data_IF_152118697086
#
_entry.id   IF_152118697086
#
_cell.length_a   1.000
_cell.length_b   1.000
_cell.length_c   1.000
_cell.angle_alpha   90.00
_cell.angle_beta   90.00
_cell.angle_gamma   90.00
#
_symmetry.space_group_name_H-M   'P 1'
#
loop_
_entity.id
_entity.type
_entity.pdbx_description
1 polymer ?
#
# COMPACT_ATOMS: atom_id res chain seq x y z
N UNK A 1 73.38 41.99 -35.78
CA UNK A 1 72.82 42.20 -34.10
C UNK A 1 71.34 41.84 -33.79
N UNK A 2 71.20 40.44 -32.84
CA UNK A 2 70.33 40.23 -32.45
C UNK A 2 69.28 39.53 -33.52
N UNK A 3 68.14 38.47 -32.60
CA UNK A 3 68.28 37.72 -31.60
C UNK A 3 67.71 36.38 -32.20
N UNK A 4 67.68 35.02 -31.75
CA UNK A 4 67.46 33.74 -31.55
C UNK A 4 66.02 33.90 -30.68
N UNK A 5 65.02 32.99 -31.22
CA UNK A 5 63.88 33.29 -30.04
C UNK A 5 63.16 31.95 -30.44
N UNK A 6 62.94 30.80 -30.50
CA UNK A 6 62.61 29.41 -30.72
C UNK A 6 61.20 29.40 -29.40
N UNK A 7 60.38 30.06 -30.08
CA UNK A 7 59.02 29.70 -28.77
C UNK A 7 58.21 28.54 -29.22
N UNK A 8 58.67 27.46 -28.04
CA UNK A 8 58.00 26.09 -28.24
C UNK A 8 56.54 25.95 -27.78
N UNK A 9 55.63 25.15 -28.82
CA UNK A 9 54.46 25.17 -28.67
C UNK A 9 54.04 23.92 -28.22
N UNK A 10 54.10 24.55 -27.10
CA UNK A 10 53.50 23.32 -26.17
C UNK A 10 51.98 22.82 -26.32
N UNK A 11 51.82 22.13 -27.10
CA UNK A 11 50.20 21.36 -26.69
C UNK A 11 49.84 20.87 -25.53
N UNK A 12 49.10 21.78 -25.17
CA UNK A 12 48.26 20.64 -24.13
C UNK A 12 47.08 20.00 -24.75
N UNK A 13 47.52 18.85 -24.46
CA UNK A 13 46.42 17.57 -24.80
C UNK A 13 45.46 17.76 -23.07
N UNK A 14 44.07 17.96 -23.67
CA UNK A 14 43.20 17.73 -23.03
C UNK A 14 43.23 16.20 -22.22
N UNK A 15 43.43 16.86 -20.71
CA UNK A 15 43.36 15.47 -19.46
C UNK A 15 41.96 14.59 -20.20
N UNK A 16 41.66 13.62 -20.48
CA UNK A 16 40.57 13.19 -20.30
C UNK A 16 40.47 12.64 -19.21
N UNK A 17 39.55 13.06 -18.25
CA UNK A 17 39.39 12.59 -17.14
C UNK A 17 39.05 11.11 -17.06
N UNK A 18 40.15 10.06 -16.53
CA UNK A 18 40.07 8.89 -16.34
C UNK A 18 38.74 8.85 -15.33
N UNK A 19 37.61 8.58 -15.61
CA UNK A 19 36.44 7.88 -14.57
C UNK A 19 37.41 7.31 -13.23
N UNK A 20 37.40 7.98 -11.86
CA UNK A 20 37.88 7.35 -11.57
C UNK A 20 37.59 6.13 -11.45
N UNK A 21 38.11 4.65 -11.25
CA UNK A 21 37.88 3.03 -10.97
C UNK A 21 37.14 3.50 -9.61
N UNK A 22 35.84 2.52 -9.43
CA UNK A 22 35.19 2.43 -8.99
C UNK A 22 35.93 1.95 -7.56
N UNK A 23 35.11 2.22 -6.28
CA UNK A 23 35.49 1.34 -4.83
C UNK A 23 35.00 0.27 -4.91
N UNK A 24 35.74 -0.42 -3.90
CA UNK A 24 35.19 -1.82 -3.99
C UNK A 24 33.66 -2.05 -3.99
N UNK A 25 33.39 -1.04 -2.60
CA UNK A 25 31.76 -1.32 -1.85
C UNK A 25 30.74 -0.75 -3.30
N UNK A 26 31.28 -0.01 -4.08
CA UNK A 26 30.91 1.03 -5.48
C UNK A 26 30.56 -0.56 -6.33
N UNK A 27 31.35 -1.13 -6.56
CA UNK A 27 31.43 -1.79 -7.82
C UNK A 27 31.04 -2.94 -6.66
N UNK A 28 30.95 -3.68 -5.34
CA UNK A 28 29.63 -4.81 -5.34
C UNK A 28 28.13 -4.33 -5.37
N UNK A 29 27.90 -3.01 -5.11
CA UNK A 29 26.75 -2.44 -4.73
C UNK A 29 25.94 -2.22 -6.54
N UNK A 30 26.57 -1.77 -7.40
CA UNK A 30 26.68 -1.88 -9.08
C UNK A 30 26.39 -3.67 -9.21
N UNK A 31 27.37 -4.57 -8.69
CA UNK A 31 27.20 -5.94 -8.96
C UNK A 31 25.87 -6.42 -8.46
N UNK A 32 25.26 -6.19 -7.07
CA UNK A 32 23.91 -6.47 -6.87
C UNK A 32 22.88 -6.21 -7.58
N UNK A 33 22.62 -4.78 -7.55
CA UNK A 33 21.72 -4.14 -8.46
C UNK A 33 21.53 -4.94 -9.74
N UNK A 34 22.27 -4.65 -10.49
CA UNK A 34 22.80 -5.81 -12.13
C UNK A 34 21.96 -7.26 -11.72
N UNK A 35 22.32 -8.07 -10.62
CA UNK A 35 21.99 -9.34 -10.56
C UNK A 35 20.40 -9.16 -10.22
N UNK A 36 19.89 -7.74 -9.05
CA UNK A 36 18.17 -8.43 -8.95
C UNK A 36 17.71 -7.99 -10.24
N UNK A 37 18.58 -6.98 -11.01
CA UNK A 37 17.59 -6.56 -12.12
C UNK A 37 17.67 -7.48 -13.44
N UNK A 38 18.18 -8.50 -13.61
CA UNK A 38 18.79 -9.80 -14.28
C UNK A 38 17.36 -10.73 -13.31
N UNK A 39 17.28 -11.22 -12.41
CA UNK A 39 16.63 -11.67 -11.71
C UNK A 39 15.13 -11.30 -11.76
N UNK A 40 14.76 -10.15 -11.78
CA UNK A 40 13.30 -9.50 -11.53
C UNK A 40 12.47 -9.69 -12.74
N UNK A 41 13.21 -9.14 -14.64
CA UNK A 41 13.55 -10.07 -15.25
C UNK A 41 13.28 -11.47 -15.85
N UNK A 42 13.69 -12.11 -15.74
CA UNK A 42 13.90 -13.76 -15.41
C UNK A 42 12.41 -14.12 -15.37
N UNK A 43 11.93 -13.63 -13.66
CA UNK A 43 10.59 -14.13 -12.96
C UNK A 43 9.84 -13.45 -13.59
N UNK A 44 9.68 -12.34 -14.10
CA UNK A 44 8.51 -11.87 -14.86
C UNK A 44 7.87 -12.19 -16.02
N UNK A 45 9.10 -12.87 -16.75
CA UNK A 45 8.94 -13.55 -18.27
C UNK A 45 8.89 -15.01 -18.15
N UNK A 46 9.22 -15.52 -16.88
CA UNK A 46 8.61 -17.08 -16.19
C UNK A 46 6.99 -16.81 -16.21
N UNK A 47 6.36 -15.86 -15.12
CA UNK A 47 5.35 -15.60 -15.08
C UNK A 47 4.32 -15.41 -15.67
N UNK A 48 4.90 -14.62 -17.13
CA UNK A 48 4.44 -14.06 -18.21
C UNK A 48 4.00 -15.77 -18.97
N UNK A 49 5.05 -16.58 -19.58
CA UNK A 49 5.03 -17.53 -19.77
C UNK A 49 3.92 -18.47 -19.49
N UNK A 50 4.27 -18.78 -17.89
CA UNK A 50 3.20 -19.81 -17.24
C UNK A 50 1.57 -19.26 -17.91
N UNK A 51 1.22 -17.89 -17.91
CA UNK A 51 0.07 -17.30 -17.82
C UNK A 51 -0.44 -17.36 -19.79
N UNK A 52 0.69 -17.15 -20.11
CA UNK A 52 0.50 -17.00 -21.79
C UNK A 52 -0.21 -18.77 -22.00
N UNK A 53 0.67 -19.47 -21.52
CA UNK A 53 0.37 -20.23 -21.77
C UNK A 53 -0.54 -21.46 -20.75
N UNK A 54 -1.21 -20.68 -19.96
CA UNK A 54 -2.55 -21.22 -19.25
C UNK A 54 -2.40 -22.34 -18.33
N UNK A 55 -0.62 -22.45 -17.78
CA UNK A 55 0.11 -23.56 -17.31
C UNK A 55 -1.07 -23.40 -15.62
N UNK A 56 -0.82 -24.22 -14.78
CA UNK A 56 -0.98 -24.40 -13.33
C UNK A 56 -0.39 -23.09 -12.09
N UNK A 57 -0.83 -22.36 -12.25
CA UNK A 57 0.19 -21.24 -11.38
C UNK A 57 0.77 -21.94 -9.77
N UNK A 58 1.81 -21.48 -9.58
CA UNK A 58 2.06 -22.01 -8.13
C UNK A 58 1.22 -21.31 -7.41
N UNK A 59 0.71 -21.83 -5.59
CA UNK A 59 0.03 -21.78 -4.92
C UNK A 59 -0.10 -20.09 -4.47
N UNK A 60 1.40 -19.28 -4.66
CA UNK A 60 1.68 -18.39 -4.68
C UNK A 60 2.24 -17.19 -5.48
N UNK A 61 1.33 -17.03 -6.66
CA UNK A 61 2.15 -16.90 -7.98
C UNK A 61 3.01 -15.61 -7.89
N UNK A 62 2.39 -14.14 -7.34
CA UNK A 62 2.85 -13.28 -6.76
C UNK A 62 3.96 -13.27 -5.99
N UNK A 63 4.78 -14.21 -5.15
CA UNK A 63 4.84 -14.11 -4.10
C UNK A 63 6.62 -13.88 -4.43
N UNK A 64 6.99 -14.90 -5.60
CA UNK A 64 8.26 -14.26 -6.28
C UNK A 64 8.38 -12.85 -7.00
N UNK A 65 7.72 -12.96 -7.73
CA UNK A 65 7.73 -11.36 -8.52
C UNK A 65 7.74 -10.10 -7.18
N UNK A 66 6.80 -10.15 -6.28
CA UNK A 66 6.87 -9.23 -5.17
C UNK A 66 8.45 -9.21 -4.39
N UNK A 67 8.88 -10.60 -4.15
CA UNK A 67 10.03 -10.29 -3.45
C UNK A 67 11.07 -9.90 -4.50
N UNK A 68 11.49 -10.33 -5.73
CA UNK A 68 12.23 -9.96 -6.93
C UNK A 68 12.29 -8.52 -6.97
N UNK A 69 10.92 -7.61 -7.05
CA UNK A 69 10.47 -6.32 -7.05
C UNK A 69 11.16 -5.66 -5.56
N UNK A 70 10.87 -5.88 -4.42
CA UNK A 70 11.89 -5.41 -3.32
C UNK A 70 12.77 -5.44 -3.17
N UNK A 71 13.83 -6.49 -4.44
CA UNK A 71 15.29 -6.37 -4.12
C UNK A 71 15.73 -5.57 -5.16
N UNK A 72 14.95 -5.48 -6.51
CA UNK A 72 15.65 -4.54 -7.08
C UNK A 72 15.39 -3.10 -6.29
N UNK A 73 14.22 -3.00 -6.15
CA UNK A 73 14.67 -1.58 -5.79
C UNK A 73 15.31 -1.45 -4.34
N UNK A 74 15.67 -2.21 -3.58
CA UNK A 74 16.52 -2.02 -2.15
C UNK A 74 18.14 -2.19 -2.80
N UNK A 75 18.33 -2.71 -3.67
CA UNK A 75 19.80 -2.99 -4.40
C UNK A 75 20.03 -1.31 -5.13
N UNK A 76 19.06 -1.31 -5.62
CA UNK A 76 19.28 0.35 -6.74
C UNK A 76 19.38 1.60 -5.46
N UNK A 77 18.47 1.44 -4.01
CA UNK A 77 18.85 2.08 -2.90
C UNK A 77 20.40 1.98 -2.50
N UNK A 78 20.88 0.74 -2.12
CA UNK A 78 22.45 0.62 -1.89
C UNK A 78 23.46 0.88 -2.94
N UNK A 79 23.19 1.08 -3.95
CA UNK A 79 23.86 1.57 -5.04
C UNK A 79 23.81 3.11 -4.88
N UNK A 80 22.82 3.41 -5.07
CA UNK A 80 22.75 4.85 -5.48
C UNK A 80 23.44 5.58 -3.46
N UNK A 81 23.16 5.08 -2.62
CA UNK A 81 24.02 5.05 -1.45
C UNK A 81 25.30 4.90 -1.66
N UNK A 82 25.90 4.29 -2.24
CA UNK A 82 27.22 4.05 -2.33
C UNK A 82 28.30 5.00 -3.72
N UNK A 83 26.95 5.19 -4.83
CA UNK A 83 27.56 5.64 -5.82
C UNK A 83 25.72 7.04 -5.84
N UNK A 84 26.04 8.68 -5.03
CA UNK A 84 24.80 9.17 -5.63
C UNK A 84 24.79 9.99 -7.36
N UNK A 85 25.66 9.69 -7.71
CA UNK A 85 26.02 10.40 -9.08
C UNK A 85 24.93 9.19 -10.18
N UNK A 86 24.50 7.81 -9.58
CA UNK A 86 23.89 7.18 -9.71
C UNK A 86 21.87 7.53 -9.72
N UNK A 87 21.52 8.40 -8.89
CA UNK A 87 19.97 8.78 -8.64
C UNK A 87 19.93 9.38 -10.01
N UNK A 88 18.86 9.13 -10.51
CA UNK A 88 18.17 9.14 -11.88
C UNK A 88 17.30 10.30 -11.95
N UNK A 89 16.42 10.23 -12.92
CA UNK A 89 15.36 11.01 -13.27
C UNK A 89 14.08 10.86 -12.14
N UNK A 90 13.22 11.53 -12.47
CA UNK A 90 12.04 11.35 -12.15
C UNK A 90 11.36 10.25 -12.69
N UNK A 91 10.33 9.15 -11.86
CA UNK A 91 9.42 8.69 -12.63
C UNK A 91 8.17 8.65 -12.38
N UNK A 92 7.08 7.97 -13.41
CA UNK A 92 5.51 8.41 -13.11
C UNK A 92 4.85 7.74 -12.42
N UNK A 93 5.71 6.63 -11.20
CA UNK A 93 5.22 6.24 -9.97
C UNK A 93 5.44 7.12 -8.82
N UNK A 94 6.15 8.56 -8.95
CA UNK A 94 6.06 8.91 -8.23
C UNK A 94 7.33 8.41 -6.73
N UNK A 95 7.96 7.73 -7.27
CA UNK A 95 8.65 6.88 -6.18
C UNK A 95 9.86 7.76 -6.12
N UNK A 96 10.53 8.10 -5.33
CA UNK A 96 12.18 8.71 -5.39
C UNK A 96 12.84 8.80 -5.93
N UNK A 97 13.58 9.32 -6.57
CA UNK A 97 14.45 8.78 -7.55
C UNK A 97 15.97 7.79 -7.07
N UNK A 98 16.63 7.98 -6.03
CA UNK A 98 17.06 7.27 -5.30
C UNK A 98 16.91 5.72 -4.95
N UNK A 99 15.40 5.07 -4.94
CA UNK A 99 14.77 4.16 -4.72
C UNK A 99 14.34 3.63 -5.83
N UNK A 100 14.45 3.86 -6.69
CA UNK A 100 14.03 3.64 -8.38
C UNK A 100 14.60 4.22 -9.35
N UNK A 101 14.94 3.71 -10.33
CA UNK A 101 15.37 3.81 -11.68
C UNK A 101 14.29 3.84 -12.57
N UNK A 102 14.45 4.83 -12.92
CA UNK A 102 13.31 5.31 -14.12
C UNK A 102 13.57 4.16 -15.73
N UNK A 103 14.47 3.57 -15.63
CA UNK A 103 14.44 2.98 -16.99
C UNK A 103 14.14 1.35 -16.91
N UNK A 104 13.66 1.34 -15.48
CA UNK A 104 12.44 -0.24 -15.11
C UNK A 104 11.53 0.17 -15.24
N UNK A 105 10.77 1.40 -15.14
CA UNK A 105 9.42 1.57 -15.77
C UNK A 105 8.25 0.50 -16.37
N UNK A 106 8.73 -0.37 -17.53
CA UNK A 106 8.28 -1.14 -18.16
C UNK A 106 8.06 -2.17 -17.28
N UNK A 107 8.69 -2.50 -17.05
CA UNK A 107 9.19 -4.25 -15.77
C UNK A 107 7.91 -3.64 -14.82
N UNK A 108 7.61 -2.33 -14.16
CA UNK A 108 6.98 -2.79 -13.15
C UNK A 108 5.24 -2.34 -13.46
N UNK A 109 5.20 -1.94 -14.80
CA UNK A 109 3.67 -2.09 -15.79
C UNK A 109 3.81 -3.23 -15.87
N UNK A 110 4.56 -4.27 -16.40
CA UNK A 110 4.56 -5.62 -16.40
C UNK A 110 4.48 -6.34 -15.08
N UNK A 111 4.94 -6.14 -14.23
CA UNK A 111 4.51 -6.79 -12.44
C UNK A 111 2.76 -6.71 -12.38
N UNK A 112 2.63 -5.33 -12.57
CA UNK A 112 1.13 -4.68 -12.54
C UNK A 112 -0.07 -5.73 -12.91
N UNK A 113 0.97 -5.40 -14.28
CA UNK A 113 -0.31 -6.58 -15.52
C UNK A 113 -0.26 -8.22 -14.80
N UNK A 114 0.74 -8.58 -14.73
CA UNK A 114 0.74 -10.29 -13.86
C UNK A 114 -0.02 -10.22 -12.82
N UNK A 115 -0.01 -9.27 -12.34
CA UNK A 115 -0.67 -9.29 -10.66
C UNK A 115 -2.26 -9.23 -11.22
N UNK A 116 -2.74 -8.54 -12.04
CA UNK A 116 -4.17 -7.82 -12.58
C UNK A 116 -4.70 -9.53 -12.73
N UNK A 117 -3.73 -10.35 -13.76
CA UNK A 117 -4.11 -11.84 -13.81
C UNK A 117 -4.37 -12.44 -12.63
N UNK A 118 -3.54 -12.55 -12.11
CA UNK A 118 -2.73 -13.71 -10.91
C UNK A 118 -4.03 -13.49 -9.73
N UNK A 119 -4.78 -12.12 -9.47
CA UNK A 119 -5.62 -11.80 -8.34
C UNK A 119 -7.00 -11.03 -8.90
N UNK A 120 -7.26 -12.04 -10.25
CA UNK A 120 -8.39 -11.92 -10.84
C UNK A 120 -9.26 -12.08 -9.59
N UNK A 121 -10.57 -11.38 -9.19
CA UNK A 121 -12.02 -11.96 -8.73
C UNK A 121 -12.34 -13.20 -9.53
N UNK A 122 -12.80 -14.50 -8.52
CA UNK A 122 -13.55 -15.49 -9.53
C UNK A 122 -14.99 -15.03 -10.20
N UNK A 123 -15.02 -16.19 -11.14
CA UNK A 123 -16.15 -15.75 -12.29
C UNK A 123 -17.89 -15.40 -11.26
N UNK A 124 -18.09 -16.16 -10.19
CA UNK A 124 -19.06 -15.95 -8.84
C UNK A 124 -18.73 -14.91 -8.23
N UNK A 125 -17.82 -13.95 -8.15
CA UNK A 125 -17.74 -12.89 -7.81
C UNK A 125 -19.06 -11.59 -7.59
N UNK A 126 -19.04 -11.12 -7.02
CA UNK A 126 -20.15 -10.11 -6.87
C UNK A 126 -19.80 -9.06 -6.66
N UNK A 127 -19.44 -8.40 -8.15
CA UNK A 127 -19.11 -6.78 -7.77
C UNK A 127 -20.38 -5.58 -7.79
N UNK A 128 -20.02 -4.82 -7.23
CA UNK A 128 -21.17 -3.76 -6.80
C UNK A 128 -20.31 -2.38 -7.85
N UNK A 129 -21.61 -1.66 -8.61
CA UNK A 129 -22.07 -0.60 -9.72
C UNK A 129 -21.41 0.86 -9.07
N UNK A 130 -21.49 0.75 -7.46
CA UNK A 130 -20.85 1.87 -6.84
C UNK A 130 -19.81 1.60 -5.39
N UNK A 131 -18.71 1.17 -6.16
CA UNK A 131 -17.96 0.74 -4.93
C UNK A 131 -17.55 1.02 -3.78
N UNK A 132 -16.83 2.08 -4.20
CA UNK A 132 -16.03 3.71 -3.73
C UNK A 132 -17.26 4.06 -2.89
N UNK A 133 -18.20 4.34 -3.05
CA UNK A 133 -19.54 4.56 -2.15
C UNK A 133 -19.76 4.07 -1.07
N UNK A 134 -19.91 2.59 -1.29
CA UNK A 134 -20.23 1.76 -0.80
C UNK A 134 -19.72 1.72 0.63
N UNK A 135 -18.01 1.25 0.53
CA UNK A 135 -17.09 1.90 1.43
C UNK A 135 -17.25 2.99 2.04
N UNK A 136 -17.84 3.84 1.62
CA UNK A 136 -17.46 5.56 2.11
C UNK A 136 -19.23 5.60 3.20
N UNK A 137 -20.00 4.74 2.81
CA UNK A 137 -21.63 4.43 3.11
C UNK A 137 -21.77 3.68 4.42
N UNK A 138 -20.65 2.69 4.30
CA UNK A 138 -20.51 1.44 5.38
C UNK A 138 -20.05 2.51 6.44
N UNK A 139 -18.99 2.91 6.51
CA UNK A 139 -18.17 3.29 7.49
C UNK A 139 -18.56 4.42 7.85
N UNK A 140 -19.45 5.17 7.09
CA UNK A 140 -20.76 6.84 8.16
C UNK A 140 -21.27 5.77 8.36
N UNK A 141 -22.08 5.14 8.39
CA UNK A 141 -23.42 4.17 8.98
C UNK A 141 -22.69 3.53 10.16
N UNK A 142 -21.71 2.88 10.11
CA UNK A 142 -21.06 2.33 11.61
C UNK A 142 -20.63 3.08 11.94
N UNK A 143 -19.66 4.37 11.93
CA UNK A 143 -19.63 5.19 12.82
C UNK A 143 -20.80 6.51 13.29
N UNK A 144 -22.00 6.71 13.07
CA UNK A 144 -22.71 6.94 13.50
C UNK A 144 -23.66 5.95 14.62
N UNK A 145 -23.64 4.79 14.13
CA UNK A 145 -24.22 3.60 14.93
C UNK A 145 -22.97 3.69 16.48
N UNK A 146 -22.31 3.98 16.12
CA UNK A 146 -21.32 4.20 17.43
C UNK A 146 -21.44 5.15 18.28
N UNK A 147 -22.16 5.98 17.69
CA UNK A 147 -22.87 7.99 18.34
C UNK A 147 -21.89 8.90 17.92
N UNK A 148 -21.06 8.90 16.64
CA UNK A 148 -20.38 9.33 15.95
C UNK A 148 -21.10 11.17 15.91
N UNK A 149 -20.63 12.22 15.39
CA UNK A 149 -21.35 12.95 14.44
C UNK A 149 -20.93 12.83 12.86
N UNK A 150 -21.82 13.85 12.08
CA UNK A 150 -21.79 13.50 10.55
C UNK A 150 -20.55 13.64 10.12
N UNK A 151 -19.84 14.66 10.70
CA UNK A 151 -18.49 15.14 10.62
C UNK A 151 -17.28 14.39 10.84
N UNK A 152 -17.42 13.56 11.95
CA UNK A 152 -16.72 12.59 12.60
C UNK A 152 -17.02 11.14 11.60
N UNK A 153 -18.31 10.83 11.03
CA UNK A 153 -18.38 10.12 10.53
C UNK A 153 -18.14 10.02 8.94
N UNK A 154 -17.48 11.39 8.10
CA UNK A 154 -17.46 11.87 7.22
C UNK A 154 -15.95 11.11 7.21
N UNK A 155 -14.95 11.31 8.25
CA UNK A 155 -13.81 11.42 8.46
C UNK A 155 -13.65 9.69 8.48
N UNK A 156 -14.41 8.75 9.23
CA UNK A 156 -14.71 7.80 8.90
C UNK A 156 -14.95 6.92 7.36
N UNK A 157 -15.24 7.64 7.04
CA UNK A 157 -16.26 7.36 5.52
C UNK A 157 -14.69 7.14 4.39
N UNK A 158 -14.18 8.83 4.83
CA UNK A 158 -12.79 9.39 3.72
C UNK A 158 -11.40 8.33 4.53
N UNK A 159 -11.59 7.72 5.48
CA UNK A 159 -10.19 6.61 6.09
C UNK A 159 -10.27 5.31 5.32
N UNK A 160 -11.45 4.69 5.27
CA UNK A 160 -12.11 3.12 4.90
C UNK A 160 -11.76 3.04 3.46
N UNK A 161 -12.23 4.58 2.78
CA UNK A 161 -11.48 4.40 1.62
C UNK A 161 -10.29 4.64 1.24
N UNK A 162 -9.63 4.83 2.10
CA UNK A 162 -8.46 5.08 1.80
C UNK A 162 -7.44 2.92 2.50
N UNK A 163 -7.80 2.85 3.06
CA UNK A 163 -7.50 1.05 3.53
C UNK A 163 -8.38 0.43 2.22
N UNK A 164 -9.52 0.46 1.83
CA UNK A 164 -9.59 -0.18 0.43
C UNK A 164 -9.00 0.02 -0.73
N UNK A 165 -8.07 1.20 -0.75
CA UNK A 165 -6.86 1.21 -1.67
C UNK A 165 -5.74 1.02 -1.23
N UNK A 166 -5.49 1.35 0.17
CA UNK A 166 -4.26 0.38 0.16
C UNK A 166 -4.13 -1.34 0.28
N UNK A 167 -5.30 -1.83 0.45
CA UNK A 167 -5.53 -3.47 0.48
C UNK A 167 -5.33 -3.88 -1.22
N UNK A 168 -6.11 -3.31 -2.42
CA UNK A 168 -6.87 -3.91 -3.44
C UNK A 168 -6.48 -2.61 -4.62
N UNK A 169 -5.23 -1.41 -4.20
CA UNK A 169 -5.39 -0.49 -5.11
C UNK A 169 -6.72 0.16 -5.76
N UNK A 170 -7.79 -0.08 -5.03
CA UNK A 170 -8.92 0.36 -5.31
C UNK A 170 -10.11 -0.90 -6.08
N UNK A 171 -9.42 -1.92 -6.27
CA UNK A 171 -10.26 -3.84 -6.78
C UNK A 171 -10.82 -3.96 -6.06
N UNK A 172 -12.27 -4.65 -6.54
CA UNK A 172 -13.57 -5.09 -5.84
C UNK A 172 -13.05 -6.56 -6.00
N UNK A 173 -13.27 -7.15 -4.89
CA UNK A 173 -13.50 -8.81 -4.53
C UNK A 173 -12.13 -9.64 -5.56
N UNK A 174 -10.79 -8.85 -5.15
CA UNK A 174 -9.92 -9.54 -5.41
C UNK A 174 -9.35 -10.37 -4.81
N UNK A 175 -8.23 -11.81 -5.54
CA UNK A 175 -7.72 -12.70 -4.83
C UNK A 175 -6.45 -12.06 -4.07
N UNK A 176 -5.94 -12.76 -3.69
CA UNK A 176 -4.38 -12.42 -3.14
C UNK A 176 -2.98 -13.43 -3.86
N UNK A 177 -2.48 -12.54 -4.57
CA UNK A 177 -1.44 -13.79 -5.50
C UNK A 177 -0.46 -13.96 -4.39
N UNK A 178 -0.22 -13.26 -3.22
CA UNK A 178 0.70 -13.46 -2.41
C UNK A 178 -0.18 -14.91 -0.76
N UNK A 179 -1.22 -15.04 -0.98
CA UNK A 179 -2.00 -15.82 -0.03
C UNK A 179 -3.10 -16.25 -0.33
N UNK A 180 -3.47 -17.82 0.34
CA UNK A 180 -4.53 -18.01 -0.42
C UNK A 180 -5.93 -17.71 1.07
N UNK A 181 -5.20 -17.17 1.88
CA UNK A 181 -6.52 -16.95 3.21
C UNK A 181 -7.36 -15.02 3.12
N UNK A 182 -6.58 -14.64 2.69
CA UNK A 182 -6.63 -13.04 2.34
C UNK A 182 -7.48 -12.98 1.10
N UNK A 183 -8.84 -12.49 0.59
CA UNK A 183 -9.07 -12.18 -0.47
C UNK A 183 -10.24 -10.83 -0.25
N UNK A 184 -10.64 -10.48 -1.29
CA UNK A 184 -12.37 -9.36 -1.57
C UNK A 184 -11.83 -8.35 -1.10
N UNK A 185 -12.87 -7.67 -1.20
CA UNK A 185 -12.39 -6.07 -1.25
C UNK A 185 -12.19 -5.60 0.02
N UNK A 186 -11.65 -6.13 1.44
CA UNK A 186 -10.65 -5.77 2.24
C UNK A 186 -10.03 -7.01 2.65
N UNK A 187 -9.55 -7.67 1.44
CA UNK A 187 -8.27 -8.66 2.06
C UNK A 187 -8.69 -9.30 3.28
N UNK A 188 -9.68 -9.74 3.36
CA UNK A 188 -9.82 -10.33 4.63
C UNK A 188 -10.24 -12.03 4.80
N UNK A 189 -9.66 -12.52 5.99
CA UNK A 189 -9.37 -13.82 6.57
C UNK A 189 -10.97 -14.56 6.56
N UNK A 190 -10.60 -15.86 6.83
CA UNK A 190 -12.55 -16.37 7.20
C UNK A 190 -12.90 -16.07 8.48
N UNK A 191 -11.72 -16.40 9.19
CA UNK A 191 -12.02 -15.80 10.80
C UNK A 191 -12.29 -14.40 11.09
N UNK A 192 -11.99 -13.51 10.20
CA UNK A 192 -12.06 -12.31 10.53
C UNK A 192 -13.19 -11.70 10.26
N UNK A 193 -13.71 -12.72 8.48
CA UNK A 193 -14.67 -12.70 7.72
C UNK A 193 -16.14 -12.57 8.94
N UNK A 194 -16.33 -13.85 9.39
CA UNK A 194 -17.37 -14.42 10.33
C UNK A 194 -17.13 -13.43 11.97
N UNK A 195 -16.04 -13.04 12.12
CA UNK A 195 -16.05 -11.73 13.22
C UNK A 195 -16.76 -10.46 13.22
N UNK A 196 -16.41 -10.29 11.80
CA UNK A 196 -17.21 -9.05 11.38
C UNK A 196 -18.22 -9.10 11.14
N UNK A 197 -18.75 -10.50 10.44
CA UNK A 197 -20.43 -10.63 10.69
C UNK A 197 -21.12 -10.40 11.74
N UNK A 198 -21.07 -11.46 12.99
CA UNK A 198 -21.16 -11.01 14.24
C UNK A 198 -21.43 -9.58 14.65
N UNK A 199 -19.49 -8.85 14.74
CA UNK A 199 -20.01 -8.17 15.11
C UNK A 199 -20.79 -6.62 14.06
N UNK A 200 -21.38 -6.79 12.73
CA UNK A 200 -21.78 -6.53 11.82
C UNK A 200 -23.53 -6.71 13.14
N UNK A 201 -23.96 -7.55 12.93
CA UNK A 201 -25.35 -8.41 13.01
C UNK A 201 -25.30 -7.61 14.50
N UNK A 202 -24.68 -7.70 15.66
CA UNK A 202 -24.75 -6.68 17.00
C UNK A 202 -25.02 -4.91 16.97
N UNK A 203 -24.64 -4.46 15.59
CA UNK A 203 -24.64 -3.24 15.46
C UNK A 203 -25.94 -2.80 13.88
N UNK A 204 -26.41 -3.81 13.36
CA UNK A 204 -27.17 -4.04 12.60
C UNK A 204 -28.74 -3.09 12.96
N UNK A 205 -29.01 -3.55 13.95
CA UNK A 205 -30.89 -2.66 14.66
C UNK A 205 -30.60 -0.96 14.44
N UNK A 206 -29.59 -0.92 14.84
CA UNK A 206 -29.41 0.96 15.18
C UNK A 206 -28.46 1.13 14.13
N UNK A 207 -28.13 1.05 13.40
CA UNK A 207 -27.92 0.98 11.55
C UNK A 207 -29.36 1.02 11.36
N UNK A 208 -30.14 0.52 10.96
CA UNK A 208 -31.34 0.06 10.02
C UNK A 208 -32.35 1.31 10.75
N UNK A 209 -32.17 1.86 11.95
CA UNK A 209 -32.77 2.98 12.11
C UNK A 209 -32.10 4.43 12.01
N UNK A 210 -31.14 4.33 12.13
CA UNK A 210 -30.12 5.49 11.97
C UNK A 210 -29.66 6.09 10.44
N UNK A 211 -29.89 4.76 9.81
CA UNK A 211 -30.13 4.82 8.19
C UNK A 211 -30.31 3.79 7.65
N UNK A 212 -31.93 4.04 7.19
CA UNK A 212 -32.18 2.57 6.57
C UNK A 212 -32.18 1.97 4.59
N UNK A 213 -31.56 3.26 4.27
CA UNK A 213 -31.13 2.91 2.81
C UNK A 213 -29.81 2.03 2.73
N UNK A 214 -29.10 2.03 3.96
CA UNK A 214 -28.04 1.01 4.57
C UNK A 214 -28.30 0.11 4.84
N UNK A 215 -29.20 -0.04 5.66
CA UNK A 215 -30.08 -1.45 5.98
C UNK A 215 -30.86 -2.10 5.20
N UNK A 216 -31.36 -1.60 4.36
CA UNK A 216 -31.89 -2.13 3.07
C UNK A 216 -31.10 -2.70 2.14
N UNK A 217 -29.75 -2.24 2.00
CA UNK A 217 -28.97 -2.41 0.71
C UNK A 217 -28.57 -3.90 1.46
N UNK A 218 -27.63 -3.56 2.76
CA UNK A 218 -27.18 -4.51 3.36
C UNK A 218 -27.94 -6.07 3.43
N UNK A 219 -29.39 -5.70 3.45
CA UNK A 219 -30.57 -7.07 3.06
C UNK A 219 -30.28 -7.91 1.68
N UNK A 220 -30.11 -6.88 0.95
CA UNK A 220 -30.15 -7.34 -0.67
C UNK A 220 -29.13 -8.01 -0.82
N UNK A 221 -27.79 -7.42 -0.29
CA UNK A 221 -26.84 -7.85 -0.80
C UNK A 221 -26.42 -9.02 0.43
N UNK A 222 -27.14 -9.36 1.35
CA UNK A 222 -26.72 -10.40 2.09
C UNK A 222 -27.15 -11.26 1.04
N UNK A 223 -28.62 -11.11 1.28
CA UNK A 223 -29.79 -12.28 0.20
C UNK A 223 -28.98 -12.77 -1.06
N UNK A 224 -28.23 -11.88 -1.85
CA UNK A 224 -27.93 -11.81 -3.26
C UNK A 224 -26.20 -12.95 -2.87
N UNK A 225 -25.89 -12.97 -1.63
CA UNK A 225 -24.23 -13.60 -1.51
C UNK A 225 -25.04 -15.45 -1.39
N UNK A 226 -26.24 -15.59 -1.07
CA UNK A 226 -26.72 -16.93 -0.84
C UNK A 226 -25.87 -17.72 0.13
N UNK A 227 -25.62 -18.74 -0.73
CA UNK A 227 -24.74 -19.92 0.10
C UNK A 227 -23.01 -19.77 -0.15
N UNK A 228 -22.61 -18.85 -1.18
CA UNK A 228 -21.68 -18.12 -1.66
C UNK A 228 -20.93 -17.43 -0.66
N UNK A 229 -19.16 -17.07 -0.74
CA UNK A 229 -18.65 -16.90 0.13
C UNK A 229 -18.68 -15.45 -0.09
N UNK A 230 -19.06 -14.56 1.15
CA UNK A 230 -19.29 -13.14 1.72
C UNK A 230 -18.28 -12.15 0.75
N UNK A 231 -16.72 -13.06 1.29
CA UNK A 231 -15.40 -12.23 0.80
C UNK A 231 -15.51 -11.45 -0.69
N UNK A 232 -16.27 -12.66 -1.34
CA UNK A 232 -16.45 -12.00 -3.04
C UNK A 232 -17.98 -11.20 -3.57
N UNK A 233 -18.95 -11.26 -2.17
CA UNK A 233 -19.53 -10.18 -2.63
C UNK A 233 -18.90 -8.73 -1.96
N UNK A 234 -18.68 -7.91 -2.88
CA UNK A 234 -18.20 -6.31 -2.37
C UNK A 234 -18.71 -5.83 -1.15
N UNK A 235 -20.27 -5.28 -1.16
CA UNK A 235 -20.54 -4.89 -0.10
C UNK A 235 -20.29 -5.94 1.32
N UNK A 236 -20.45 -6.76 1.35
CA UNK A 236 -20.69 -7.54 2.52
C UNK A 236 -18.54 -7.83 2.71
N UNK A 237 -17.91 -8.00 1.99
CA UNK A 237 -16.84 -7.77 2.16
C UNK A 237 -16.08 -6.86 2.71
N UNK A 238 -16.44 -5.74 2.50
CA UNK A 238 -16.18 -4.33 2.80
C UNK A 238 -16.83 -4.37 4.45
N UNK A 239 -18.15 -4.87 4.14
CA UNK A 239 -18.96 -4.62 5.84
C UNK A 239 -17.88 -5.65 6.73
N UNK A 240 -17.89 -6.53 6.55
CA UNK A 240 -17.18 -7.73 7.53
C UNK A 240 -15.78 -7.27 7.67
N UNK A 241 -14.66 -6.43 6.25
CA UNK A 241 -13.44 -5.99 7.08
C UNK A 241 -13.66 -5.15 7.71
N UNK A 242 -14.30 -3.78 7.60
CA UNK A 242 -14.65 -2.65 8.25
C UNK A 242 -14.68 -3.17 10.01
N UNK A 243 -15.83 -4.07 10.10
CA UNK A 243 -16.05 -4.23 11.21
C UNK A 243 -15.30 -5.23 12.13
N UNK A 244 -14.87 -6.26 11.58
CA UNK A 244 -13.40 -6.73 12.20
C UNK A 244 -12.31 -6.06 12.87
N UNK A 245 -11.72 -5.64 12.04
CA UNK A 245 -10.02 -4.57 12.61
C UNK A 245 -10.92 -3.22 13.03
N UNK A 246 -11.74 -2.77 12.61
CA UNK A 246 -11.75 -0.76 12.54
C UNK A 246 -12.72 -0.17 13.41
N UNK A 247 -13.88 -1.25 13.40
CA UNK A 247 -15.02 -0.66 14.13
C UNK A 247 -15.01 -0.33 15.38
N UNK A 248 -13.94 -1.01 16.29
CA UNK A 248 -14.38 -0.59 18.09
C UNK A 248 -12.62 0.72 17.66
N UNK A 249 -12.27 0.75 17.01
CA UNK A 249 -11.46 2.26 16.87
C UNK A 249 -12.45 3.64 16.39
N UNK A 250 -13.38 3.44 15.38
CA UNK A 250 -14.24 4.24 15.12
C UNK A 250 -14.45 5.66 16.25
N UNK A 251 -15.00 4.91 17.77
CA UNK A 251 -15.14 6.08 18.27
C UNK A 251 -14.34 6.71 19.49
N UNK A 252 -12.62 6.73 18.48
CA UNK A 252 -11.75 6.89 19.07
C UNK A 252 -11.13 8.31 17.78
N UNK A 253 -11.69 8.27 16.77
CA UNK A 253 -11.25 8.76 15.56
C UNK A 253 -11.41 10.62 15.64
N UNK A 254 -12.44 10.67 16.96
CA UNK A 254 -11.93 12.42 17.18
C UNK A 254 -10.48 12.67 17.80
N UNK A 255 -10.48 11.36 18.77
CA UNK A 255 -9.05 12.00 19.02
C UNK A 255 -7.95 11.86 18.12
N UNK A 256 -8.13 10.65 17.51
CA UNK A 256 -7.35 10.38 16.55
C UNK A 256 -6.91 11.82 15.65
N UNK A 257 -7.98 12.32 14.89
CA UNK A 257 -7.97 13.61 14.12
C UNK A 257 -7.37 14.56 14.87
N UNK A 258 -7.28 14.56 16.03
CA UNK A 258 -6.60 16.04 17.09
C UNK A 258 -5.01 15.69 16.74
N UNK A 259 -4.49 14.24 17.05
CA UNK A 259 -3.84 13.69 17.31
C UNK A 259 -2.84 13.55 16.22
N UNK A 260 -3.55 13.39 15.18
CA UNK A 260 -2.97 13.19 13.83
C UNK A 260 -3.64 14.07 12.71
N UNK A 261 -3.07 15.71 12.79
CA UNK A 261 -4.07 16.39 11.76
C UNK A 261 -3.82 16.18 10.53
N UNK A 262 -3.09 15.80 9.82
CA UNK A 262 -3.04 15.12 8.32
C UNK A 262 -3.67 14.33 8.05
N UNK A 263 -4.51 13.82 6.95
CA UNK A 263 -5.34 12.92 6.90
C UNK A 263 -4.65 11.74 5.87
N UNK A 264 -3.50 11.85 5.49
CA UNK A 264 -2.65 10.69 4.77
C UNK A 264 -2.20 10.02 6.39
N UNK A 265 -1.76 10.71 6.83
CA UNK A 265 -0.90 10.06 8.43
C UNK A 265 -2.11 9.53 9.12
N UNK A 266 -3.47 9.42 8.98
CA UNK A 266 -4.88 9.08 9.56
C UNK A 266 -5.12 7.69 9.05
N UNK A 267 -4.82 7.79 7.40
CA UNK A 267 -4.91 6.60 6.68
C UNK A 267 -4.06 5.53 6.77
N UNK A 268 -2.75 5.89 7.09
CA UNK A 268 -1.61 4.91 7.49
C UNK A 268 -1.82 4.52 8.74
N UNK A 269 -2.42 5.27 9.96
CA UNK A 269 -2.58 4.48 11.19
C UNK A 269 -3.72 3.60 11.37
N UNK A 270 -4.64 3.70 10.47
CA UNK A 270 -5.46 2.47 9.68
C UNK A 270 -5.28 1.26 9.25
N UNK A 271 -3.98 1.62 7.93
CA UNK A 271 -3.09 0.49 7.71
C UNK A 271 -2.66 -0.42 8.78
N UNK A 272 -1.65 0.56 9.58
CA UNK A 272 -0.83 -0.09 10.40
C UNK A 272 -1.62 -0.91 11.67
N UNK A 273 -2.86 -0.89 11.93
CA UNK A 273 -4.17 -1.50 12.14
C UNK A 273 -3.83 -2.80 11.96
N UNK A 274 -3.74 -3.01 10.63
CA UNK A 274 -4.30 -4.17 9.70
C UNK A 274 -2.09 -4.89 9.91
N UNK A 275 -1.24 -4.30 10.05
CA UNK A 275 0.29 -4.46 9.65
C UNK A 275 0.67 -5.30 11.08
N UNK A 276 0.06 -4.32 12.02
CA UNK A 276 0.82 -4.10 13.80
C UNK A 276 0.02 -4.18 14.29
N UNK A 277 -1.15 -4.45 15.12
CA UNK A 277 -2.29 -4.37 15.43
C UNK A 277 -2.26 -4.41 16.80
N UNK A 278 -1.37 -4.67 17.57
CA UNK A 278 -1.18 -4.95 19.10
C UNK A 278 -0.33 -3.71 19.20
N UNK A 279 0.66 -3.11 18.95
CA UNK A 279 1.95 -2.63 19.01
C UNK A 279 0.62 -0.76 18.45
N UNK A 280 0.03 -0.93 17.52
CA UNK A 280 -0.24 0.18 17.09
C UNK A 280 -1.44 0.93 18.13
N UNK A 281 -2.45 -0.01 18.67
CA UNK A 281 -3.05 -0.31 20.03
C UNK A 281 -2.70 0.40 21.29
N UNK A 282 -1.45 -0.26 21.29
CA UNK A 282 -0.73 0.41 22.70
C UNK A 282 0.02 1.67 22.39
N UNK A 283 0.29 2.33 21.04
CA UNK A 283 0.88 3.79 20.98
C UNK A 283 -0.78 4.30 21.26
N UNK A 284 -1.47 4.13 20.68
CA UNK A 284 -2.87 4.96 20.68
C UNK A 284 -2.82 5.17 22.59
N UNK A 285 -3.19 3.93 22.50
CA UNK A 285 -3.51 4.57 24.06
C UNK A 285 -2.32 4.81 25.57
N UNK A 286 -1.29 5.21 24.66
CA UNK A 286 -0.35 5.49 25.58
C UNK A 286 -0.14 7.31 25.95
N UNK A 287 -1.14 8.12 24.71
CA UNK A 287 -1.01 9.46 24.77
C UNK A 287 0.11 9.90 23.76
N UNK A 288 1.19 9.47 23.28
CA UNK A 288 2.21 9.90 23.08
C UNK A 288 3.06 8.87 22.30
N UNK A 289 1.64 8.96 21.10
CA UNK A 289 1.35 8.01 19.67
C UNK A 289 2.68 8.31 18.82
N UNK A 290 3.01 9.33 18.75
CA UNK A 290 4.48 9.60 17.61
C UNK A 290 5.61 9.44 18.17
N UNK A 291 5.85 9.78 19.10
CA UNK A 291 7.34 8.92 20.01
C UNK A 291 6.81 7.53 20.24
N UNK A 292 5.72 7.10 20.64
CA UNK A 292 5.89 5.74 21.07
C UNK A 292 6.75 4.64 20.09
N UNK A 293 8.07 3.80 20.69
CA UNK A 293 8.76 3.27 20.19
C UNK A 293 8.53 2.13 20.29
N UNK A 294 8.74 0.95 19.30
CA UNK A 294 8.63 -0.04 18.56
C UNK A 294 10.01 -0.58 18.51
N UNK A 295 10.34 -2.03 19.05
CA UNK A 295 11.87 -2.36 19.91
C UNK A 295 11.95 -4.06 19.17
N UNK A 296 10.53 -4.69 19.20
CA UNK A 296 10.49 -6.03 19.22
C UNK A 296 11.02 -6.35 17.76
N UNK A 297 11.85 -6.97 17.44
CA UNK A 297 12.25 -7.51 16.48
C UNK A 297 11.32 -8.42 15.61
N UNK A 298 10.65 -9.17 16.06
CA UNK A 298 9.34 -9.38 15.07
C UNK A 298 8.63 -9.05 14.74
N UNK A 299 8.18 -7.70 15.00
CA UNK A 299 6.89 -6.60 14.66
C UNK A 299 7.91 -5.46 13.88
N UNK A 300 9.35 -5.45 13.96
CA UNK A 300 10.24 -4.78 12.60
C UNK A 300 10.48 -5.52 11.99
N UNK A 301 10.17 -6.69 11.98
CA UNK A 301 10.30 -7.93 10.82
C UNK A 301 8.73 -7.61 9.86
N UNK A 302 7.91 -7.50 10.64
CA UNK A 302 6.80 -6.92 10.28
C UNK A 302 6.63 -6.19 9.00
N UNK A 303 7.10 -4.49 9.93
CA UNK A 303 7.25 -3.83 9.30
C UNK A 303 8.21 -4.22 7.95
N UNK A 304 9.10 -4.57 7.59
CA UNK A 304 10.24 -4.48 6.48
C UNK A 304 9.74 -5.70 5.56
N UNK A 305 8.66 -6.66 5.67
CA UNK A 305 8.15 -7.09 4.59
C UNK A 305 6.62 -6.45 3.84
N UNK A 306 6.28 -5.39 5.01
CA UNK A 306 5.24 -4.81 4.33
C UNK A 306 6.13 -3.53 3.96
N UNK A 307 7.58 -3.38 3.21
CA UNK A 307 7.95 -2.41 2.71
C UNK A 307 7.94 -1.30 3.08
N UNK A 308 7.88 -1.11 5.18
CA UNK A 308 8.86 -0.23 5.99
C UNK A 308 9.93 -0.65 6.56
N UNK A 309 10.94 0.38 5.78
CA UNK A 309 12.42 0.16 6.20
C UNK A 309 13.00 -1.03 5.73
N UNK A 310 12.49 -1.31 4.07
CA UNK A 310 12.74 -2.24 3.30
C UNK A 310 14.11 -1.79 2.57
N UNK A 311 14.40 -0.46 1.90
CA UNK A 311 15.24 0.02 1.04
C UNK A 311 16.46 0.44 1.88
N UNK A 312 17.71 0.12 1.02
CA UNK A 312 18.88 0.78 1.68
C UNK A 312 19.55 0.07 2.94
N UNK A 313 20.95 -0.05 2.86
CA UNK A 313 20.95 -0.66 4.39
C UNK A 313 20.67 0.11 5.49
N UNK A 314 20.47 1.23 5.49
CA UNK A 314 20.78 1.65 7.14
C UNK A 314 18.83 1.58 7.86
N UNK A 315 17.84 1.64 6.63
CA UNK A 315 16.79 1.41 7.01
C UNK A 315 16.86 -0.62 7.35
N UNK A 316 17.18 -1.37 6.52
CA UNK A 316 16.76 -2.65 7.08
C UNK A 316 18.43 -2.94 8.67
N UNK A 317 18.87 -1.94 8.78
CA UNK A 317 19.84 -1.95 9.62
C UNK A 317 18.97 -1.38 11.31
N UNK A 318 18.05 -0.82 11.00
CA UNK A 318 17.12 -0.14 12.00
C UNK A 318 16.75 -1.31 12.91
N UNK A 319 17.02 -1.46 14.08
CA UNK A 319 16.45 -2.17 15.31
C UNK A 319 15.42 -1.47 16.13
N UNK A 320 14.86 -0.26 15.86
CA UNK A 320 13.70 0.18 16.49
C UNK A 320 13.64 1.05 15.68
N UNK A 321 11.97 1.99 15.92
CA UNK A 321 11.26 3.19 15.14
C UNK A 321 10.58 3.64 16.32
N UNK A 322 10.28 4.91 16.03
CA UNK A 322 9.16 5.46 16.68
C UNK A 322 7.99 5.34 15.52
N UNK A 323 6.39 5.44 16.04
CA UNK A 323 5.72 5.56 15.13
C UNK A 323 5.19 6.83 14.10
N UNK A 324 6.50 8.41 14.46
CA UNK A 324 6.64 8.92 13.60
C UNK A 324 7.33 8.83 12.01
N UNK A 325 8.58 8.02 12.83
CA UNK A 325 9.43 7.26 11.77
C UNK A 325 8.73 6.17 10.85
N UNK A 326 8.07 5.91 11.22
CA UNK A 326 7.28 4.13 10.44
C UNK A 326 5.79 4.70 9.52
N UNK A 327 5.46 6.07 10.23
CA UNK A 327 4.66 6.93 9.28
C UNK A 327 5.15 7.26 8.06
N UNK A 328 6.50 7.73 8.40
CA UNK A 328 7.26 8.42 7.21
C UNK A 328 7.79 7.61 6.33
N UNK A 329 8.09 6.29 6.77
CA UNK A 329 8.65 5.10 5.99
C UNK A 329 6.93 4.41 5.20
N UNK A 330 6.59 4.58 5.26
CA UNK A 330 5.20 4.54 4.67
C UNK A 330 4.69 5.04 3.51
N UNK A 331 5.69 5.84 2.71
CA UNK A 331 5.41 6.90 1.65
C UNK A 331 4.99 6.03 0.66
N UNK A 332 5.34 4.27 0.08
CA UNK A 332 4.91 4.05 -0.98
C UNK A 332 3.28 3.90 -1.07
N UNK A 333 3.02 4.05 0.19
CA UNK A 333 0.93 3.91 0.19
C UNK A 333 0.70 5.16 -0.11
N UNK A 334 1.73 6.47 -0.22
CA UNK A 334 1.04 7.86 -0.22
C UNK A 334 0.00 7.87 -1.61
N UNK A 335 0.79 7.56 -2.79
CA UNK A 335 -0.33 7.47 -3.86
C UNK A 335 -1.59 6.69 -3.90
N UNK A 336 -1.79 5.43 -3.33
CA UNK A 336 -2.44 5.13 -2.50
C UNK A 336 -4.04 5.85 -1.94
N UNK A 337 -3.61 6.75 -0.87
CA UNK A 337 -3.95 7.65 -0.04
C UNK A 337 -4.62 8.74 -0.52
N UNK A 338 -3.78 9.25 -1.63
CA UNK A 338 -4.18 10.66 -2.45
C UNK A 338 -5.31 10.37 -3.22
N UNK A 339 -5.23 8.89 -4.22
CA UNK A 339 -5.99 8.63 -4.64
C UNK A 339 -7.37 8.60 -3.97
N UNK A 340 -6.92 7.71 -3.03
CA UNK A 340 -8.72 7.42 -2.43
C UNK A 340 -9.31 8.69 -1.31
N UNK A 341 -8.04 10.06 -1.26
CA UNK A 341 -8.90 11.23 -1.02
C UNK A 341 -9.75 12.27 -1.56
N UNK A 342 -8.79 12.19 -2.77
CA UNK A 342 -9.75 12.34 -4.10
C UNK A 342 -10.80 12.02 -4.61
N UNK A 343 -10.87 10.48 -4.57
CA UNK A 343 -12.15 9.96 -4.93
C UNK A 343 -13.03 10.27 -3.65
N UNK A 344 -12.61 10.39 -2.47
CA UNK A 344 -13.42 10.86 -1.53
C UNK A 344 -14.88 12.00 -1.83
N UNK A 345 -13.80 13.16 -1.88
CA UNK A 345 -14.36 14.67 -2.76
C UNK A 345 -14.93 14.01 -3.54
N UNK A 346 -14.79 13.29 -4.53
CA UNK A 346 -15.97 13.38 -6.08
C UNK A 346 -17.10 12.64 -5.46
N UNK A 347 -16.80 11.60 -4.73
CA UNK A 347 -18.21 10.84 -4.23
C UNK A 347 -19.29 12.32 -3.24
N UNK A 348 -18.62 12.74 -2.28
CA UNK A 348 -19.19 14.31 -1.80
C UNK A 348 -19.17 15.50 -3.05
N UNK A 349 -18.57 15.64 -4.17
CA UNK A 349 -19.19 16.56 -4.65
C UNK A 349 -20.41 15.91 -5.94
N UNK A 350 -20.78 14.69 -6.01
CA UNK A 350 -21.89 14.33 -6.57
C UNK A 350 -23.16 13.80 -5.71
N UNK A 351 -23.09 13.68 -3.97
CA UNK A 351 -23.85 13.61 -3.48
C UNK A 351 -24.54 15.12 -3.08
N UNK A 352 -23.22 15.79 -3.33
CA UNK A 352 -24.10 17.72 -3.05
C UNK A 352 -24.96 17.77 -4.45
N UNK A 353 -24.46 17.22 -5.53
CA UNK A 353 -25.41 17.58 -6.73
C UNK A 353 -26.81 17.37 -7.01
N UNK A 354 -26.81 15.65 -6.14
CA UNK A 354 -28.38 14.80 -6.36
C UNK A 354 -28.91 15.59 -5.14
N UNK A 355 -28.68 15.93 -4.16
CA UNK A 355 -29.23 16.73 -3.12
C UNK A 355 -29.82 18.37 -3.70
N UNK A 356 -29.48 18.81 -4.55
CA UNK A 356 -29.82 20.28 -5.45
C UNK A 356 -31.01 19.25 -6.51
#
# INVERSE_FOLDING_TARGET
MVAVGAGGVGGVTPAVAQSAALTKEQAAALTAYTKALRAFRAILAQRRAQIDAKEELPERPGQAPYLARLQLMSTYKDLTDAVPSRIGRPNRLGIPPAYFDAANEPLMEEYGALFKVMQAPPASAQASPTPFKDVVDLARAIARARGLDAATADAAGRISLGLFYAETNGNQNIGNARSNQYKGSLQTGVAEDRNGQRAWAALRPRIAALDPAVGARDKKETARVGDGDQRFNHWTAVRNGLMNAHADLFPQIPAILKMLPDQINQMKLFELIQIIPSPTRAALASGSFETYRISDPRIMGYLRNNSIFTFGKADRAKTSATFREILDAMWLFNDKFERARAKFEEIKAQEKSQAR
#
